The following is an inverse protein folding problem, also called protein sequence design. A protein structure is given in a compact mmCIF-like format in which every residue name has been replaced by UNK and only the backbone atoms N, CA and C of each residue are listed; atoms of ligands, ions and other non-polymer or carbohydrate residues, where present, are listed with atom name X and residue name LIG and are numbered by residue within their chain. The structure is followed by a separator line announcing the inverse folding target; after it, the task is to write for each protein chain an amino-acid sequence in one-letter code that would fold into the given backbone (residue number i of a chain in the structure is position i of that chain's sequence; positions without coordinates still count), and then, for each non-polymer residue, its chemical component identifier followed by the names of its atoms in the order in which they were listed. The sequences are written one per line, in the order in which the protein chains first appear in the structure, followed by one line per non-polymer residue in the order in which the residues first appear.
data_IF_665613647473
#
_entry.id   IF_665613647473
#
_cell.length_a   1.000
_cell.length_b   1.000
_cell.length_c   1.000
_cell.angle_alpha   90.00
_cell.angle_beta   90.00
_cell.angle_gamma   90.00
#
_symmetry.space_group_name_H-M   'P 1'
#
loop_
_entity.id
_entity.type
_entity.pdbx_description
1 polymer ?
#
# COMPACT_ATOMS: atom_id res chain seq x y z
N UNK A 1 11.09 -10.30 3.00
CA UNK A 1 10.30 -10.46 1.44
C UNK A 1 11.12 -12.00 0.90
N UNK A 2 11.67 -11.96 0.48
CA UNK A 2 12.24 -13.22 -0.50
C UNK A 2 12.61 -14.19 0.43
N UNK A 3 13.07 -13.86 1.35
CA UNK A 3 13.27 -14.94 2.63
C UNK A 3 11.80 -16.06 2.53
N UNK A 4 10.46 -15.63 2.54
CA UNK A 4 9.55 -16.03 3.07
C UNK A 4 8.66 -16.63 1.89
N UNK A 5 9.18 -16.09 0.68
CA UNK A 5 8.87 -16.69 -0.51
C UNK A 5 9.49 -17.88 -0.88
N UNK A 6 10.52 -17.88 -0.55
CA UNK A 6 11.92 -19.29 -0.88
C UNK A 6 11.82 -19.91 0.03
N UNK A 7 11.19 -19.81 0.97
CA UNK A 7 10.62 -20.75 2.36
C UNK A 7 9.49 -21.26 2.19
N UNK A 8 8.56 -20.64 1.44
CA UNK A 8 6.88 -21.27 1.34
C UNK A 8 6.56 -21.08 -0.10
N UNK A 9 7.21 -21.87 -1.66
CA UNK A 9 7.38 -21.22 -2.55
C UNK A 9 5.74 -21.68 -3.30
N UNK A 10 5.19 -22.69 -2.03
CA UNK A 10 3.44 -23.27 -2.51
C UNK A 10 2.95 -21.97 -2.57
N UNK A 11 2.82 -20.93 -1.74
CA UNK A 11 2.27 -19.40 -1.59
C UNK A 11 2.43 -18.52 -2.28
N UNK A 12 3.24 -18.81 -3.33
CA UNK A 12 3.12 -17.98 -5.16
C UNK A 12 2.90 -16.52 -4.99
N UNK A 13 4.02 -16.18 -3.74
CA UNK A 13 4.29 -14.82 -3.41
C UNK A 13 4.95 -13.73 -4.22
N UNK A 14 5.67 -14.29 -5.26
CA UNK A 14 5.49 -13.59 -6.78
C UNK A 14 4.68 -14.05 -7.69
N UNK A 15 4.40 -13.26 -8.72
CA UNK A 15 3.96 -13.59 -10.04
C UNK A 15 4.93 -14.75 -10.94
N UNK A 16 4.42 -16.02 -11.37
CA UNK A 16 5.21 -16.79 -12.16
C UNK A 16 5.91 -16.58 -13.60
N UNK A 17 5.27 -15.56 -14.02
CA UNK A 17 5.93 -14.84 -15.48
C UNK A 17 6.92 -14.18 -15.05
N UNK A 18 8.40 -14.25 -16.10
CA UNK A 18 9.36 -13.58 -15.45
C UNK A 18 9.57 -12.16 -15.69
N UNK A 19 8.51 -11.66 -16.22
CA UNK A 19 8.46 -10.25 -16.49
C UNK A 19 7.48 -9.47 -15.12
N UNK A 20 6.41 -10.15 -15.00
CA UNK A 20 5.75 -9.64 -13.81
C UNK A 20 6.00 -9.69 -12.90
N UNK A 21 7.16 -10.52 -12.54
CA UNK A 21 7.83 -11.37 -11.29
C UNK A 21 8.72 -9.74 -11.51
N UNK A 22 10.03 -9.46 -12.31
CA UNK A 22 10.83 -8.75 -12.77
C UNK A 22 9.72 -7.57 -12.40
N UNK A 23 8.52 -7.17 -12.53
CA UNK A 23 8.39 -5.66 -12.09
C UNK A 23 7.38 -5.66 -10.96
N UNK A 24 7.02 -6.57 -10.21
CA UNK A 24 6.68 -6.44 -9.02
C UNK A 24 8.01 -6.55 -7.73
N UNK A 25 8.93 -7.13 -8.10
CA UNK A 25 10.17 -6.98 -7.52
C UNK A 25 10.62 -5.78 -7.71
N UNK A 26 10.75 -4.82 -8.74
CA UNK A 26 10.80 -3.90 -8.92
C UNK A 26 10.12 -2.84 -8.34
N UNK A 27 8.64 -2.35 -8.36
CA UNK A 27 7.50 -1.50 -7.08
C UNK A 27 7.76 -2.07 -6.31
N UNK A 28 7.77 -3.05 -5.85
CA UNK A 28 8.36 -3.03 -4.17
C UNK A 28 9.52 -2.57 -3.63
N UNK A 29 10.51 -2.63 -4.11
CA UNK A 29 11.82 -1.96 -4.26
C UNK A 29 11.74 -0.27 -4.01
N UNK A 30 11.00 0.37 -5.03
CA UNK A 30 10.69 1.62 -5.07
C UNK A 30 9.89 1.86 -4.13
N UNK A 31 8.91 1.31 -4.10
CA UNK A 31 7.78 1.40 -2.59
C UNK A 31 9.10 1.39 -1.52
N UNK A 32 9.56 0.69 -1.23
CA UNK A 32 10.77 0.68 -0.27
C UNK A 32 11.99 1.64 0.36
N UNK A 33 12.16 2.10 -0.94
CA UNK A 33 13.65 3.17 -0.90
C UNK A 33 12.88 4.47 -1.12
N UNK A 34 11.66 4.53 -1.91
CA UNK A 34 11.05 5.96 -2.53
C UNK A 34 9.97 6.73 -1.60
N UNK A 35 9.24 7.44 -2.08
CA UNK A 35 8.01 8.52 -1.65
C UNK A 35 8.23 8.58 -0.09
N UNK A 36 9.19 9.90 0.15
CA UNK A 36 10.21 9.91 1.20
C UNK A 36 9.01 11.65 2.01
N UNK A 37 8.55 12.34 0.99
CA UNK A 37 7.94 13.15 1.67
C UNK A 37 6.86 12.61 1.82
N UNK A 38 5.54 12.11 1.08
CA UNK A 38 4.71 10.85 1.94
C UNK A 38 4.64 10.16 3.16
N UNK A 39 6.05 9.99 2.93
CA UNK A 39 6.34 8.79 4.14
C UNK A 39 6.54 9.81 5.59
N UNK A 40 7.03 11.15 5.32
CA UNK A 40 7.66 11.94 6.33
C UNK A 40 6.14 12.89 6.67
N UNK A 41 5.60 13.30 5.68
CA UNK A 41 4.50 14.26 6.19
C UNK A 41 3.36 13.51 6.49
N UNK A 42 3.00 12.54 5.43
CA UNK A 42 1.56 11.14 6.10
C UNK A 42 2.08 9.62 6.47
N UNK A 43 2.92 9.77 7.88
CA UNK A 43 3.33 9.11 8.76
C UNK A 43 1.84 7.54 8.51
N UNK A 44 1.72 6.69 8.74
CA UNK A 44 0.97 5.37 9.02
C UNK A 44 0.77 5.23 9.85
N UNK A 45 -0.41 6.14 10.40
CA UNK A 45 -1.53 5.53 11.83
C UNK A 45 -2.57 5.12 11.72
N UNK A 46 -2.84 3.77 11.80
CA UNK A 46 -4.04 2.81 11.71
C UNK A 46 -5.37 3.52 12.70
N UNK A 47 -5.33 3.97 13.57
CA UNK A 47 -5.82 4.24 14.08
C UNK A 47 -6.50 5.73 13.82
N UNK A 48 -5.83 6.98 13.19
CA UNK A 48 -6.03 7.85 12.91
C UNK A 48 -6.97 8.39 11.45
N UNK A 49 -7.72 9.13 12.57
CA UNK A 49 -8.56 9.67 10.98
C UNK A 49 -8.41 11.51 10.71
N UNK A 50 -7.69 11.38 9.90
CA UNK A 50 -7.62 12.86 9.63
C UNK A 50 -8.02 13.46 8.39
N UNK A 51 -8.69 14.31 8.58
CA UNK A 51 -9.83 15.64 7.21
C UNK A 51 -8.48 15.74 6.85
N UNK A 52 -8.63 15.92 5.30
CA UNK A 52 -7.73 16.77 4.76
C UNK A 52 -7.02 17.70 4.60
N UNK A 53 -5.40 17.60 5.40
CA UNK A 53 -4.46 18.39 5.67
C UNK A 53 -3.82 19.48 4.48
N UNK A 54 -3.55 20.48 4.25
CA UNK A 54 -2.52 20.44 3.60
C UNK A 54 -1.07 19.89 3.45
N UNK A 55 -1.19 19.79 2.26
CA UNK A 55 -0.37 19.12 1.62
C UNK A 55 1.25 19.75 0.95
N UNK A 56 2.10 19.42 1.03
CA UNK A 56 3.51 20.15 0.03
C UNK A 56 3.39 19.11 -1.48
N UNK A 57 3.72 20.33 -2.34
CA UNK A 57 4.16 19.49 -3.99
C UNK A 57 4.53 18.19 -3.49
N UNK A 58 5.68 18.10 -2.77
CA UNK A 58 5.94 17.04 -2.91
C UNK A 58 5.41 15.41 -2.73
N UNK A 59 4.68 15.78 -1.77
CA UNK A 59 3.39 14.79 -1.36
C UNK A 59 2.45 14.56 -2.45
N UNK A 60 2.11 15.40 -2.93
CA UNK A 60 1.09 15.26 -4.47
C UNK A 60 2.08 14.71 -5.22
N UNK A 61 3.26 14.70 -5.37
CA UNK A 61 3.74 13.96 -6.69
C UNK A 61 4.32 12.94 -6.59
N UNK A 62 4.58 12.18 -5.02
CA UNK A 62 4.64 11.00 -4.60
C UNK A 62 3.08 10.29 -4.17
N UNK A 63 2.20 11.35 -4.62
CA UNK A 63 1.05 10.41 -4.22
C UNK A 63 0.55 9.96 -6.03
N UNK A 64 0.73 11.13 -7.07
CA UNK A 64 0.57 10.81 -8.29
C UNK A 64 1.41 9.85 -9.24
N UNK A 65 2.73 9.66 -8.39
CA UNK A 65 3.77 8.28 -9.04
C UNK A 65 2.79 6.91 -8.98
N UNK A 66 2.49 6.76 -7.06
CA UNK A 66 1.63 5.61 -6.30
C UNK A 66 0.47 5.20 -7.31
N UNK A 67 -0.16 6.21 -7.88
CA UNK A 67 -1.31 6.16 -8.37
C UNK A 67 -1.28 5.24 -9.91
N UNK A 68 0.06 6.59 -10.69
CA UNK A 68 0.96 5.77 -11.98
C UNK A 68 1.35 4.66 -12.02
N UNK A 69 1.43 4.03 -10.72
CA UNK A 69 2.14 2.81 -10.28
C UNK A 69 1.20 1.71 -10.48
N UNK A 70 -0.13 1.84 -9.62
CA UNK A 70 -1.16 0.84 -9.44
C UNK A 70 -1.62 0.87 -10.91
N UNK A 71 -2.11 1.82 -11.73
CA UNK A 71 -2.75 2.15 -12.83
C UNK A 71 -1.94 1.30 -13.57
N UNK A 72 -0.69 1.41 -14.28
CA UNK A 72 0.29 0.87 -14.87
C UNK A 72 0.33 -0.74 -14.77
N UNK A 73 0.41 -0.91 -13.14
CA UNK A 73 0.29 -2.56 -12.76
C UNK A 73 -0.80 -3.02 -13.59
N UNK A 74 -1.99 -2.85 -12.91
CA UNK A 74 -2.89 -3.41 -13.18
C UNK A 74 -3.08 -3.25 -14.62
N UNK A 75 -3.35 -2.21 -15.43
CA UNK A 75 -3.27 -2.45 -16.49
C UNK A 75 -2.75 -3.59 -17.29
N UNK A 76 -1.43 -3.82 -17.00
CA UNK A 76 -0.56 -4.31 -18.07
C UNK A 76 -0.31 -6.04 -17.25
N UNK A 77 -0.71 -6.35 -15.90
CA UNK A 77 -0.60 -7.58 -15.05
C UNK A 77 -1.26 -8.29 -14.30
N UNK A 78 -2.62 -7.09 -14.02
CA UNK A 78 -3.69 -7.35 -13.43
C UNK A 78 -4.70 -8.64 -14.11
N UNK A 79 -4.55 -8.48 -15.37
CA UNK A 79 -5.49 -9.75 -15.99
C UNK A 79 -6.73 -9.34 -15.40
N UNK A 80 -7.72 -10.45 -14.96
CA UNK A 80 -8.95 -10.95 -14.17
C UNK A 80 -9.26 -10.62 -12.86
N UNK A 81 -7.58 -10.43 -12.47
CA UNK A 81 -8.07 -10.17 -10.29
C UNK A 81 -8.29 -8.68 -9.64
N UNK A 82 -8.32 -8.55 -8.70
CA UNK A 82 -8.25 -7.44 -8.22
C UNK A 82 -7.07 -6.85 -8.05
N UNK A 83 -6.07 -8.03 -7.90
CA UNK A 83 -4.34 -7.19 -7.06
C UNK A 83 -3.37 -6.50 -8.76
N UNK A 84 -2.54 -6.13 -7.84
CA UNK A 84 -1.85 -5.82 -8.80
C UNK A 84 -0.88 -6.66 -9.79
N UNK A 85 -1.13 -8.30 -9.97
CA UNK A 85 -0.36 -8.91 -10.45
C UNK A 85 -1.48 -9.79 -10.62
N UNK A 86 -2.96 -9.59 -10.02
CA UNK A 86 -3.77 -10.54 -10.22
C UNK A 86 -4.36 -11.15 -9.24
N UNK A 87 -3.75 -12.40 -8.60
CA UNK A 87 -3.38 -12.76 -7.58
C UNK A 87 -2.28 -11.87 -6.59
N UNK A 88 -3.28 -11.96 -4.84
CA UNK A 88 -2.20 -10.91 -3.87
C UNK A 88 -0.57 -11.28 -4.04
N UNK A 89 -0.09 -10.33 -3.88
CA UNK A 89 1.61 -11.06 -3.88
C UNK A 89 2.12 -10.09 -2.88
N UNK A 90 3.41 -10.15 -2.59
CA UNK A 90 4.25 -9.30 -1.73
C UNK A 90 4.19 -7.78 -2.28
N UNK A 91 3.89 -7.64 -3.66
CA UNK A 91 3.83 -6.23 -4.10
C UNK A 91 2.67 -5.45 -3.61
N UNK A 92 1.61 -6.44 -3.40
CA UNK A 92 0.75 -5.27 -3.12
C UNK A 92 0.39 -5.10 -0.92
N UNK A 93 1.49 -6.20 -0.92
CA UNK A 93 2.02 -6.39 0.90
C UNK A 93 2.75 -5.05 0.93
N UNK A 94 3.38 -4.85 0.45
CA UNK A 94 4.56 -3.43 0.04
C UNK A 94 3.68 -2.19 0.17
N UNK A 95 2.64 -1.78 -0.54
CA UNK A 95 1.66 -1.02 -0.51
C UNK A 95 1.01 -1.04 0.39
N UNK A 96 0.15 -2.21 1.19
CA UNK A 96 -0.90 -1.84 1.97
C UNK A 96 -0.06 -0.06 2.92
N UNK A 97 1.10 -0.25 3.69
CA UNK A 97 1.19 0.75 4.31
C UNK A 97 0.59 2.37 3.95
N UNK A 98 0.27 2.01 2.30
CA UNK A 98 0.78 3.40 1.74
C UNK A 98 -0.97 3.56 1.44
N UNK A 99 -1.56 2.51 1.15
CA UNK A 99 -3.16 2.30 1.54
C UNK A 99 -4.03 2.83 2.64
N UNK A 100 -3.23 2.15 3.96
CA UNK A 100 -3.19 2.78 5.46
C UNK A 100 -2.94 4.52 5.31
N UNK A 101 -1.99 4.78 4.71
CA UNK A 101 -1.88 6.43 4.65
C UNK A 101 -2.81 6.85 4.00
N UNK A 102 -3.36 6.83 3.23
CA UNK A 102 -4.55 7.22 1.72
C UNK A 102 -5.51 7.21 2.33
N UNK A 103 -5.84 6.22 3.22
CA UNK A 103 -7.16 6.12 3.97
C UNK A 103 -6.81 7.12 5.19
N UNK A 104 -6.66 7.31 6.25
CA UNK A 104 -5.75 7.91 7.41
C UNK A 104 -5.93 9.23 7.08
N UNK A 105 -5.54 9.75 6.08
CA UNK A 105 -5.31 11.19 5.72
C UNK A 105 -6.41 11.65 4.67
N UNK A 106 -7.43 10.77 4.30
CA UNK A 106 -8.18 11.29 2.85
C UNK A 106 -7.85 11.31 2.12
N UNK A 107 -6.57 11.05 1.02
CA UNK A 107 -6.09 11.24 0.03
C UNK A 107 -7.11 11.17 -1.05
N UNK A 108 -6.81 11.82 -1.83
CA UNK A 108 -7.84 11.71 -3.21
C UNK A 108 -7.19 11.14 -4.01
N UNK A 109 -7.86 9.50 -4.79
CA UNK A 109 -7.89 9.06 -5.89
C UNK A 109 -8.45 8.91 -6.88
N UNK A 110 -8.25 8.38 -7.85
CA UNK A 110 -8.80 7.66 -8.90
C UNK A 110 -10.14 6.33 -8.95
N UNK A 111 -10.76 6.22 -9.56
CA UNK A 111 -11.57 5.11 -9.50
C UNK A 111 -11.01 3.71 -9.33
N UNK A 112 -10.01 3.98 -10.23
CA UNK A 112 -8.85 2.64 -9.93
C UNK A 112 -7.93 2.48 -9.12
N UNK A 113 -7.47 3.47 -8.44
CA UNK A 113 -6.84 3.71 -7.26
C UNK A 113 -8.12 3.19 -6.12
N UNK A 114 -9.19 3.96 -5.96
CA UNK A 114 -10.38 3.07 -5.17
C UNK A 114 -11.03 2.23 -5.43
N UNK A 115 -10.97 0.99 -6.04
CA UNK A 115 -11.32 -0.14 -6.59
C UNK A 115 -10.21 -0.91 -5.98
N UNK A 116 -8.83 -0.51 -5.74
CA UNK A 116 -7.59 -1.76 -5.31
C UNK A 116 -7.99 -0.88 -3.89
N UNK A 117 -7.92 -0.20 -3.42
CA UNK A 117 -7.78 0.31 -2.05
C UNK A 117 -9.15 -0.33 -1.36
N UNK A 118 -10.03 -0.20 -1.43
CA UNK A 118 -11.22 -1.77 -1.20
C UNK A 118 -11.01 -3.15 -1.26
N UNK A 119 -10.09 -3.24 -2.29
CA UNK A 119 -9.24 -4.63 -2.27
C UNK A 119 -8.73 -4.93 -1.70
N UNK A 120 -8.01 -3.94 -1.29
CA UNK A 120 -6.98 -4.53 0.01
C UNK A 120 -7.37 -4.35 0.99
N UNK A 121 -8.22 -3.84 1.78
CA UNK A 121 -8.76 -3.96 2.66
C UNK A 121 -10.30 -4.63 3.13
N UNK A 122 -10.27 -5.40 2.04
CA UNK A 122 -11.26 -6.83 1.90
C UNK A 122 -10.56 -7.30 2.32
N UNK A 123 -9.19 -7.63 2.25
CA UNK A 123 -8.30 -9.08 2.92
C UNK A 123 -8.68 -9.41 4.33
N UNK A 124 -8.96 -10.41 5.16
CA UNK A 124 -9.08 -11.01 6.09
C UNK A 124 -7.91 -10.35 6.95
N UNK A 125 -6.54 -10.68 6.75
CA UNK A 125 -5.38 -10.21 7.52
C UNK A 125 -5.17 -9.02 7.07
N UNK A 126 -5.85 -7.71 6.10
CA UNK A 126 -5.88 -6.49 6.71
C UNK A 126 -6.89 -5.94 7.60
N UNK A 127 -8.01 -6.43 7.88
CA UNK A 127 -9.08 -6.47 8.78
C UNK A 127 -8.17 -6.59 9.66
N UNK A 128 -7.97 -7.72 10.29
CA UNK A 128 -6.95 -8.24 11.57
C UNK A 128 -6.05 -7.44 11.89
N UNK A 129 -5.03 -7.16 10.90
CA UNK A 129 -4.48 -5.72 11.59
C UNK A 129 -4.53 -4.77 11.58
N UNK A 130 -5.72 -4.34 11.41
CA UNK A 130 -6.31 -3.03 11.57
C UNK A 130 -6.89 -3.19 13.07
N UNK A 131 -7.77 -3.54 13.15
CA UNK A 131 -8.31 -4.22 14.62
C UNK A 131 -7.44 -4.61 15.56
N UNK A 132 -6.03 -5.15 15.52
CA UNK A 132 -4.91 -5.08 16.67
C UNK A 132 -4.26 -3.96 16.81
N UNK A 133 -4.19 -3.26 15.54
CA UNK A 133 -3.65 -2.17 15.83
C UNK A 133 -3.88 -0.67 16.62
N UNK A 134 -5.66 -0.59 16.10
CA UNK A 134 -6.59 -0.25 17.23
C UNK A 134 -6.57 -0.69 18.80
N UNK A 135 -6.56 -2.16 19.02
CA UNK A 135 -6.32 -2.36 20.62
C UNK A 135 -5.25 -1.99 20.93
N UNK A 136 -4.33 -1.41 20.27
CA UNK A 136 -3.00 -1.30 20.90
C UNK A 136 -2.82 -0.51 22.19
N UNK A 137 -2.24 -0.75 23.16
CA UNK A 137 -2.12 0.07 24.24
C UNK A 137 -1.34 0.89 24.14
N UNK A 138 -0.07 0.97 23.26
CA UNK A 138 0.91 1.66 22.90
C UNK A 138 0.56 2.96 22.63
N UNK A 139 0.96 3.82 22.93
CA UNK A 139 0.27 5.91 22.30
C UNK A 139 1.59 6.49 22.21
N UNK A 140 2.36 7.00 20.96
CA UNK A 140 3.38 7.78 20.80
C UNK A 140 2.45 9.26 20.43
N UNK A 141 3.07 9.76 21.71
CA UNK A 141 2.06 11.34 21.89
C UNK A 141 2.58 12.40 20.17
N UNK A 142 3.69 11.76 19.35
CA UNK A 142 4.21 12.94 18.51
C UNK A 142 2.81 12.62 17.14
N UNK A 143 2.63 10.63 16.79
CA UNK A 143 1.83 10.61 15.67
C UNK A 143 0.06 10.17 16.82
N UNK A 144 -0.07 10.16 17.65
CA UNK A 144 -1.29 10.30 18.23
C UNK A 144 -1.99 11.54 18.71
N UNK A 145 -1.31 12.44 18.84
CA UNK A 145 -1.83 13.72 19.54
C UNK A 145 -3.33 14.58 18.33
N UNK A 146 -4.31 14.65 18.88
CA UNK A 146 -5.62 14.74 17.92
C UNK A 146 -4.80 16.24 17.63
N UNK A 147 -3.94 16.68 16.22
CA UNK A 147 -4.54 17.76 15.73
C UNK A 147 -5.89 18.09 14.76
#
# INVERSE_FOLDING_TARGET
AEYVAEHFPEARLWPEDTVARARARSIASEMHAGFAHLRRELPMNCRARRTRRARSAGVDQDVARVLDCWRSTLRNFGGDGPFLFGDFTIADAFFAPVACRFFTYDVEVDDTGADYLDTLFSIPAMQQWMCDAESEPMVIAEYDAVE
#
